data_IF_139770347967
#
_entry.id   IF_139770347967
#
_cell.length_a   1.000
_cell.length_b   1.000
_cell.length_c   1.000
_cell.angle_alpha   90.00
_cell.angle_beta   90.00
_cell.angle_gamma   90.00
#
_symmetry.space_group_name_H-M   'P 1'
#
loop_
_entity.id
_entity.type
_entity.pdbx_description
1 polymer ?
#
# COMPACT_ATOMS: atom_id res chain seq x y z
N UNK A 1 -2.77 -4.57 5.89
CA UNK A 1 -2.79 -4.56 4.36
C UNK A 1 -2.16 -2.69 3.93
N UNK A 2 -0.88 -2.32 3.87
CA UNK A 2 -0.60 -0.61 3.63
C UNK A 2 -1.47 -0.32 2.89
N UNK A 3 -1.87 1.00 3.19
CA UNK A 3 -2.81 2.18 2.03
C UNK A 3 -2.87 3.35 2.91
N UNK A 4 -2.04 4.20 1.65
CA UNK A 4 -1.81 5.44 1.40
C UNK A 4 -2.66 6.27 1.11
N UNK A 5 -3.10 6.94 1.57
CA UNK A 5 -4.48 8.09 0.90
C UNK A 5 -4.19 9.77 1.03
N UNK A 6 -3.56 10.05 -0.42
CA UNK A 6 -2.84 12.03 -0.04
C UNK A 6 -3.92 12.72 0.66
N UNK A 7 -3.29 13.70 1.84
CA UNK A 7 -3.84 14.28 2.61
C UNK A 7 -4.48 15.47 1.63
N UNK A 8 -5.43 16.22 1.55
CA UNK A 8 -6.19 17.72 0.76
C UNK A 8 -5.58 18.74 1.28
N UNK A 9 -5.25 20.24 0.29
CA UNK A 9 -4.36 21.11 0.85
C UNK A 9 -4.87 22.04 1.65
N UNK A 10 -4.78 20.95 2.93
CA UNK A 10 -4.92 21.48 4.28
C UNK A 10 -4.06 22.45 4.38
N UNK A 11 -4.25 23.78 5.09
CA UNK A 11 -3.46 24.88 5.84
C UNK A 11 -2.69 23.83 7.13
N UNK A 12 -1.18 23.59 6.58
CA UNK A 12 0.05 22.98 7.46
C UNK A 12 -0.26 23.31 8.54
N UNK A 13 0.16 22.92 9.77
CA UNK A 13 0.73 23.64 10.92
C UNK A 13 2.10 24.35 10.89
N UNK A 14 2.37 25.27 11.59
CA UNK A 14 3.56 25.70 11.67
C UNK A 14 4.93 24.65 11.90
N UNK A 15 4.71 23.96 12.77
CA UNK A 15 4.95 22.89 12.84
C UNK A 15 5.73 21.75 11.62
N UNK A 16 4.76 21.23 11.26
CA UNK A 16 4.61 20.58 9.55
C UNK A 16 5.23 21.40 8.58
N UNK A 17 5.27 22.82 8.50
CA UNK A 17 5.67 23.54 7.98
C UNK A 17 7.12 23.33 7.94
N UNK A 18 7.43 23.42 8.96
CA UNK A 18 8.85 23.42 9.53
C UNK A 18 9.35 21.97 9.41
N UNK A 19 8.67 21.06 9.17
CA UNK A 19 9.42 19.44 9.05
C UNK A 19 9.35 19.24 7.63
N UNK A 20 8.66 20.13 6.87
CA UNK A 20 8.39 20.01 5.50
C UNK A 20 10.06 20.85 5.07
N UNK A 21 10.42 21.90 5.61
CA UNK A 21 11.45 22.74 4.87
C UNK A 21 12.47 22.07 5.47
N UNK A 22 12.83 20.91 6.32
CA UNK A 22 14.29 19.90 6.89
C UNK A 22 14.06 18.91 6.33
N UNK A 23 12.72 18.24 6.10
CA UNK A 23 13.01 16.84 5.14
C UNK A 23 12.39 16.86 3.98
N UNK A 24 12.16 18.00 3.23
CA UNK A 24 11.52 18.12 2.03
C UNK A 24 9.69 17.99 1.48
N UNK A 25 9.37 18.38 0.31
CA UNK A 25 7.73 18.11 -0.12
C UNK A 25 7.17 16.57 0.49
N UNK A 26 8.04 15.52 0.52
CA UNK A 26 7.77 14.17 0.67
C UNK A 26 6.94 13.54 1.65
N UNK A 27 7.84 14.26 3.01
CA UNK A 27 7.55 13.90 4.23
C UNK A 27 6.06 13.74 4.75
N UNK A 28 5.07 14.80 4.10
CA UNK A 28 3.92 14.94 5.26
C UNK A 28 2.78 15.17 4.36
N UNK A 29 2.76 14.50 3.12
CA UNK A 29 1.52 14.85 2.28
C UNK A 29 0.45 13.21 2.12
N UNK A 30 1.07 12.34 2.81
CA UNK A 30 0.14 11.10 2.82
C UNK A 30 -0.27 10.40 4.48
N UNK A 31 -1.46 10.67 4.37
CA UNK A 31 -2.12 9.75 5.56
C UNK A 31 -2.25 8.00 5.50
N UNK A 32 -1.77 7.32 6.64
CA UNK A 32 -2.01 6.41 6.60
C UNK A 32 -3.21 5.92 6.93
N UNK A 33 -4.25 4.88 5.34
CA UNK A 33 -5.38 4.32 5.73
C UNK A 33 -5.23 2.96 5.42
N UNK A 34 -4.35 2.33 5.90
CA UNK A 34 -4.02 1.15 5.84
C UNK A 34 -4.97 0.28 6.65
N UNK A 35 -5.29 -1.14 6.29
CA UNK A 35 -6.10 -1.92 6.97
C UNK A 35 -5.30 -2.73 7.82
N UNK A 36 -5.93 -2.63 9.25
CA UNK A 36 -5.55 -3.02 10.48
C UNK A 36 -6.34 -4.27 10.99
N UNK A 37 -5.54 -5.19 11.76
CA UNK A 37 -6.44 -6.31 12.58
C UNK A 37 -7.32 -5.58 13.52
N UNK A 38 -8.39 -6.05 13.40
CA UNK A 38 -9.52 -5.67 14.75
C UNK A 38 -8.78 -5.76 15.92
N UNK A 39 -9.01 -5.05 16.69
CA UNK A 39 -8.31 -5.48 18.40
C UNK A 39 -9.41 -6.71 18.81
N UNK A 40 -8.74 -7.22 19.89
CA UNK A 40 -8.82 -8.53 19.98
C UNK A 40 -8.66 -9.89 19.02
N UNK A 41 -8.38 -9.49 18.18
CA UNK A 41 -8.44 -11.14 17.09
C UNK A 41 -7.07 -11.37 17.03
N UNK A 42 -6.65 -12.86 16.93
CA UNK A 42 -5.22 -13.14 16.71
C UNK A 42 -5.48 -14.26 15.87
N UNK A 43 -4.35 -14.82 14.54
CA UNK A 43 -4.70 -15.80 14.14
C UNK A 43 -3.72 -15.39 13.13
N UNK A 44 -3.12 -16.67 12.42
CA UNK A 44 -2.03 -16.56 11.22
C UNK A 44 -2.86 -16.54 10.03
N UNK A 45 -2.09 -15.94 8.69
CA UNK A 45 -2.80 -15.46 7.55
C UNK A 45 -2.13 -16.48 6.72
N UNK A 46 -3.74 -17.52 6.45
CA UNK A 46 -3.51 -18.78 5.43
C UNK A 46 -3.25 -17.96 3.90
N UNK A 47 -3.99 -17.61 3.14
CA UNK A 47 -4.06 -16.99 1.97
C UNK A 47 -4.50 -15.44 1.99
N UNK A 48 -3.92 -14.78 0.42
CA UNK A 48 -3.84 -13.55 0.33
C UNK A 48 -4.41 -13.51 -1.49
N UNK A 49 -5.33 -12.36 -1.75
CA UNK A 49 -5.65 -12.61 -2.86
C UNK A 49 -5.39 -10.65 -3.36
N UNK A 50 -4.99 -10.80 -4.34
CA UNK A 50 -4.58 -9.55 -4.85
C UNK A 50 -5.12 -9.10 -6.09
N UNK A 51 -5.90 -8.29 -6.14
CA UNK A 51 -6.80 -8.07 -7.83
C UNK A 51 -6.45 -6.98 -8.07
N UNK A 52 -5.94 -6.55 -9.46
CA UNK A 52 -5.43 -5.51 -9.98
C UNK A 52 -6.50 -4.95 -11.30
N UNK A 53 -6.86 -3.98 -11.09
CA UNK A 53 -7.79 -3.64 -12.28
C UNK A 53 -7.13 -3.28 -13.41
N UNK A 54 -7.68 -3.46 -14.61
CA UNK A 54 -7.03 -3.77 -16.13
C UNK A 54 -6.66 -2.22 -16.16
N UNK A 55 -5.72 -1.99 -16.57
CA UNK A 55 -4.85 -0.34 -16.81
C UNK A 55 -4.12 0.14 -16.01
N UNK A 56 -4.23 -0.58 -14.41
CA UNK A 56 -2.86 -0.28 -13.50
C UNK A 56 -1.50 -1.09 -13.74
N UNK A 57 -0.71 -0.52 -13.59
CA UNK A 57 1.07 -1.36 -13.81
C UNK A 57 0.55 -2.18 -12.44
N UNK A 58 0.95 -3.33 -12.57
CA UNK A 58 1.46 -4.39 -11.67
C UNK A 58 2.35 -4.29 -11.12
N UNK A 59 2.00 -4.49 -9.58
CA UNK A 59 3.66 -4.70 -8.64
C UNK A 59 4.40 -5.65 -9.13
N UNK A 60 5.99 -5.42 -8.76
CA UNK A 60 6.57 -6.91 -8.96
C UNK A 60 5.83 -8.28 -8.13
N UNK A 61 5.38 -8.28 -7.18
CA UNK A 61 4.69 -9.21 -6.10
C UNK A 61 3.63 -9.82 -6.47
N UNK A 62 3.11 -9.08 -7.36
CA UNK A 62 1.82 -9.63 -8.15
C UNK A 62 2.11 -9.83 -9.85
N UNK A 63 3.35 -9.44 -10.22
CA UNK A 63 3.73 -9.81 -11.33
C UNK A 63 4.58 -11.68 -11.21
N UNK A 64 4.96 -11.73 -10.18
CA UNK A 64 5.65 -12.76 -9.65
C UNK A 64 4.49 -13.95 -9.00
N UNK A 65 3.67 -13.80 -8.48
CA UNK A 65 2.55 -14.64 -8.43
C UNK A 65 1.88 -14.71 -9.77
N UNK A 66 1.79 -14.14 -10.53
CA UNK A 66 1.24 -14.55 -11.34
C UNK A 66 2.28 -15.40 -13.01
N UNK A 67 3.31 -15.02 -12.71
CA UNK A 67 4.36 -16.13 -13.00
C UNK A 67 4.57 -17.37 -12.76
N UNK A 68 3.88 -17.22 -11.05
CA UNK A 68 3.96 -18.78 -10.71
C UNK A 68 2.97 -19.35 -11.05
N UNK A 69 1.46 -18.85 -10.95
CA UNK A 69 0.43 -19.40 -11.44
C UNK A 69 0.46 -19.93 -12.99
N UNK A 70 0.89 -19.10 -13.88
CA UNK A 70 1.26 -19.42 -15.34
C UNK A 70 2.14 -20.83 -15.68
N UNK A 71 3.60 -20.69 -14.36
CA UNK A 71 4.28 -21.92 -14.63
C UNK A 71 3.81 -23.78 -13.78
N UNK A 72 2.57 -23.52 -13.36
CA UNK A 72 1.91 -24.55 -12.85
C UNK A 72 1.01 -24.78 -14.33
N UNK A 73 0.02 -23.88 -14.67
CA UNK A 73 -1.20 -24.23 -15.35
C UNK A 73 -0.12 -24.87 -16.76
N UNK A 74 0.95 -24.82 -17.01
CA UNK A 74 2.02 -24.90 -18.30
C UNK A 74 2.63 -26.37 -17.90
N UNK A 75 2.58 -26.92 -16.61
CA UNK A 75 3.07 -27.88 -16.38
C UNK A 75 2.15 -29.18 -16.29
N UNK A 76 0.63 -28.83 -16.47
CA UNK A 76 -0.25 -29.97 -16.45
C UNK A 76 0.01 -29.80 -17.65
#
# INVERSE_FOLDING_TARGET
VGKVTPKGETQLTPEEKLLRAIFGEKASDVKDSSLRVPNGVSGTVIDVQVFTRDGVEKDKRALEIEESQLREVKKD
#
